data_IF_149799194865
#
_entry.id   IF_149799194865
#
_cell.length_a   1.000
_cell.length_b   1.000
_cell.length_c   1.000
_cell.angle_alpha   90.00
_cell.angle_beta   90.00
_cell.angle_gamma   90.00
#
_symmetry.space_group_name_H-M   'P 1'
#
loop_
_entity.id
_entity.type
_entity.pdbx_description
1 polymer ?
#
# COMPACT_ATOMS: atom_id res chain seq x y z
N UNK A 1 10.23 9.18 21.58
CA UNK A 1 10.90 8.87 20.91
C UNK A 1 11.25 8.93 20.15
N UNK A 2 11.25 9.22 19.60
CA UNK A 2 10.75 8.44 18.75
C UNK A 2 10.90 7.92 18.02
N UNK A 3 11.14 8.26 17.73
CA UNK A 3 10.61 7.80 16.68
C UNK A 3 11.29 7.51 16.34
N UNK A 4 11.90 6.85 16.04
CA UNK A 4 12.37 6.03 15.40
C UNK A 4 12.15 5.89 14.33
N UNK A 5 11.12 6.17 13.84
CA UNK A 5 10.33 6.01 12.56
C UNK A 5 9.98 6.94 11.97
N UNK A 6 11.46 7.91 11.55
CA UNK A 6 11.35 8.98 10.52
C UNK A 6 10.78 8.64 9.15
N UNK A 7 11.22 7.20 9.11
CA UNK A 7 11.12 6.77 7.61
C UNK A 7 10.69 5.55 7.80
N UNK A 8 9.63 5.33 7.35
CA UNK A 8 9.17 3.41 6.81
C UNK A 8 9.85 3.46 5.40
N UNK A 9 9.78 1.67 5.48
CA UNK A 9 10.10 0.52 4.89
C UNK A 9 9.09 0.74 3.71
N UNK A 10 10.14 0.37 2.36
CA UNK A 10 9.37 0.13 1.45
C UNK A 10 7.83 -1.16 1.47
N UNK A 11 7.86 -1.74 2.45
CA UNK A 11 7.06 -2.84 2.87
C UNK A 11 5.80 -2.54 3.48
N UNK A 12 6.40 -1.56 4.79
CA UNK A 12 5.07 -0.69 5.01
C UNK A 12 4.44 0.23 4.29
N UNK A 13 4.92 0.70 3.42
CA UNK A 13 4.53 1.75 2.41
C UNK A 13 3.28 0.73 1.45
N UNK A 14 4.24 -0.33 1.09
CA UNK A 14 3.19 -1.10 -0.02
C UNK A 14 2.23 -1.41 0.92
N UNK A 15 2.13 -2.41 2.44
CA UNK A 15 1.45 -2.57 2.54
C UNK A 15 0.31 -2.14 3.00
N UNK A 16 0.30 -0.40 3.36
CA UNK A 16 -0.39 0.94 3.50
C UNK A 16 -1.09 0.87 2.49
N UNK A 17 -1.10 0.61 1.09
CA UNK A 17 -1.34 1.48 0.10
C UNK A 17 -2.47 0.22 -0.05
N UNK A 18 -1.90 -0.65 -0.15
CA UNK A 18 -2.83 -2.33 -0.11
C UNK A 18 -4.31 -2.50 0.41
N UNK A 19 -3.77 -2.09 2.04
CA UNK A 19 -4.72 -2.05 3.22
C UNK A 19 -5.86 -0.76 2.46
N UNK A 20 -5.30 0.35 2.03
CA UNK A 20 -6.48 1.29 2.18
C UNK A 20 -7.45 1.23 0.99
N UNK A 21 -6.58 0.48 -0.27
CA UNK A 21 -6.95 0.67 -1.18
C UNK A 21 -8.17 -1.00 -1.10
N UNK A 22 -8.26 -1.75 -0.31
CA UNK A 22 -9.23 -2.73 -0.01
C UNK A 22 -11.09 -2.19 -1.24
N UNK A 23 -10.84 -0.72 -0.50
CA UNK A 23 -12.24 0.07 -1.50
C UNK A 23 -11.42 0.68 -2.31
N UNK A 24 -12.19 0.67 -3.55
CA UNK A 24 -11.67 2.04 -4.66
C UNK A 24 -11.32 3.01 -4.00
N UNK A 25 -10.41 3.61 -4.17
CA UNK A 25 -9.41 5.06 -3.89
C UNK A 25 -8.49 5.78 -4.79
N UNK A 26 -9.10 7.06 -4.66
CA UNK A 26 -8.50 8.16 -5.63
C UNK A 26 -7.09 8.18 -5.30
N UNK A 27 -6.27 8.97 -6.21
CA UNK A 27 -5.13 9.24 -5.99
C UNK A 27 -5.29 10.35 -4.71
N UNK A 28 -5.48 10.98 -4.81
CA UNK A 28 -5.34 12.02 -3.80
C UNK A 28 -5.48 11.42 -2.60
N UNK A 29 -6.83 11.11 -2.07
CA UNK A 29 -6.73 9.94 -1.29
C UNK A 29 -5.71 9.25 -0.45
N UNK A 30 -5.33 8.46 -1.65
CA UNK A 30 -4.00 7.42 -1.06
C UNK A 30 -3.22 8.64 -0.63
N UNK A 31 -3.10 9.91 -1.57
CA UNK A 31 -1.60 10.35 -0.96
C UNK A 31 -1.96 10.97 0.36
N UNK A 32 -3.05 11.37 0.92
CA UNK A 32 -3.20 12.06 1.82
C UNK A 32 -3.27 10.24 3.43
N UNK A 33 -3.83 9.24 2.83
CA UNK A 33 -3.62 8.62 3.97
C UNK A 33 -2.77 7.74 3.89
N UNK A 34 -2.01 7.33 3.30
CA UNK A 34 -0.23 6.73 3.10
C UNK A 34 0.11 8.11 3.57
N UNK A 35 0.12 9.46 3.57
CA UNK A 35 1.47 10.44 3.56
C UNK A 35 2.32 10.31 2.56
N UNK A 36 2.30 10.21 1.54
CA UNK A 36 3.19 10.18 0.54
C UNK A 36 3.00 11.63 -0.38
N UNK A 37 3.87 12.13 -1.05
CA UNK A 37 3.70 12.82 -2.21
C UNK A 37 3.52 12.29 -3.33
N UNK A 38 3.14 13.09 -4.24
CA UNK A 38 2.42 12.67 -5.64
C UNK A 38 3.71 11.78 -6.23
N UNK A 39 4.91 12.06 -6.32
CA UNK A 39 5.93 11.20 -7.17
C UNK A 39 6.21 9.90 -6.84
N UNK A 40 6.26 9.55 -5.13
CA UNK A 40 6.36 8.68 -4.62
C UNK A 40 5.08 7.92 -4.45
N UNK A 41 4.17 8.58 -4.60
CA UNK A 41 2.53 7.60 -4.79
C UNK A 41 2.66 7.17 -6.01
N UNK A 42 2.94 7.95 -7.01
CA UNK A 42 2.39 6.83 -8.30
C UNK A 42 3.54 5.87 -9.03
N UNK A 43 4.70 6.25 -8.02
CA UNK A 43 5.35 5.10 -8.34
C UNK A 43 5.48 3.88 -7.63
N UNK A 44 4.49 3.72 -6.47
CA UNK A 44 4.66 3.02 -6.09
C UNK A 44 3.15 2.10 -6.31
N UNK A 45 2.19 2.86 -7.18
CA UNK A 45 1.06 2.60 -7.58
C UNK A 45 1.52 1.82 -8.98
N UNK A 46 2.30 2.38 -9.89
CA UNK A 46 2.48 1.83 -10.60
C UNK A 46 3.41 0.64 -10.71
N UNK A 47 3.92 0.24 -9.47
CA UNK A 47 5.30 -1.07 -9.74
C UNK A 47 3.75 -1.66 -9.10
N UNK A 48 2.63 -1.61 -8.14
CA UNK A 48 1.71 -2.55 -7.84
C UNK A 48 0.98 -2.84 -9.00
N UNK A 49 0.58 -1.92 -9.61
CA UNK A 49 -0.14 -2.39 -10.92
C UNK A 49 0.65 -2.91 -12.08
N UNK A 50 1.93 -3.04 -12.15
CA UNK A 50 2.98 -3.70 -12.56
C UNK A 50 2.86 -5.42 -12.31
N UNK A 51 2.76 -5.26 -11.01
CA UNK A 51 2.68 -6.59 -10.27
C UNK A 51 0.83 -7.71 -10.09
N UNK A 52 0.54 -6.61 -10.47
CA UNK A 52 -0.90 -6.90 -10.26
C UNK A 52 -1.36 -7.20 -9.04
N UNK A 53 -1.00 -6.08 -8.18
CA UNK A 53 -1.63 -5.94 -7.00
C UNK A 53 -2.46 -5.23 -7.01
N UNK A 54 -2.46 -4.24 -7.67
CA UNK A 54 -3.53 -3.14 -7.67
C UNK A 54 -4.18 -3.12 -9.07
N UNK A 55 -5.51 -2.18 -9.48
CA UNK A 55 -5.99 -2.75 -10.80
C UNK A 55 -6.26 -1.08 -10.84
N UNK A 56 -6.25 -0.44 -12.03
CA UNK A 56 -6.56 0.78 -11.43
C UNK A 56 -8.40 1.28 -12.46
N UNK A 57 -9.22 1.53 -12.02
CA UNK A 57 -9.99 1.49 -12.91
C UNK A 57 -11.29 3.14 -12.86
N UNK A 58 -11.08 3.61 -13.82
CA UNK A 58 -11.40 4.96 -13.81
C UNK A 58 -11.55 6.17 -12.98
N UNK A 59 -10.06 6.42 -12.88
CA UNK A 59 -9.39 7.17 -11.36
C UNK A 59 -9.23 6.44 -10.50
N UNK A 60 -9.89 5.10 -9.83
CA UNK A 60 -9.23 4.83 -8.86
C UNK A 60 -8.91 3.43 -8.70
N UNK A 61 -8.18 3.19 -7.23
CA UNK A 61 -7.40 2.49 -7.76
C UNK A 61 -8.16 1.12 -6.50
N UNK A 62 -7.97 0.00 -7.01
CA UNK A 62 -8.14 -1.05 -5.56
C UNK A 62 -7.52 -2.51 -5.85
N UNK A 63 -7.51 -3.11 -4.50
CA UNK A 63 -6.32 -3.72 -4.18
C UNK A 63 -7.16 -5.16 -4.80
N UNK A 64 -6.36 -6.22 -5.81
CA UNK A 64 -6.74 -6.78 -6.58
C UNK A 64 -6.80 -8.37 -5.64
N UNK A 65 -7.21 -9.46 -6.09
CA UNK A 65 -7.35 -10.68 -5.46
C UNK A 65 -5.89 -10.94 -4.93
N UNK A 66 -5.09 -10.79 -5.98
CA UNK A 66 -3.41 -11.14 -5.62
C UNK A 66 -2.88 -10.42 -4.56
N UNK A 67 -3.74 -8.85 -4.55
CA UNK A 67 -2.60 -7.67 -3.69
C UNK A 67 -3.63 -8.12 -2.47
N UNK A 68 -4.58 -8.72 -2.16
CA UNK A 68 -5.33 -8.88 -0.60
C UNK A 68 -4.60 -10.34 -0.44
N UNK A 69 -4.02 -11.25 -0.77
CA UNK A 69 -3.52 -12.49 -0.80
C UNK A 69 -1.85 -12.25 -0.17
N UNK A 70 -1.34 -11.20 -0.44
CA UNK A 70 0.16 -11.09 -0.58
C UNK A 70 -0.13 -9.88 1.14
N UNK A 71 -0.82 -9.03 1.54
CA UNK A 71 -1.31 -8.36 1.94
C UNK A 71 -1.71 -9.40 3.64
N UNK A 72 -2.30 -10.44 3.06
CA UNK A 72 -2.58 -11.05 4.50
C UNK A 72 -1.29 -12.07 4.54
N UNK A 73 -0.52 -12.36 3.88
CA UNK A 73 0.70 -12.85 4.25
C UNK A 73 1.85 -12.12 4.81
N UNK A 74 1.88 -10.83 4.60
CA UNK A 74 2.35 -9.95 5.25
C UNK A 74 1.91 -10.01 6.85
N UNK A 75 1.02 -9.64 6.93
CA UNK A 75 0.23 -10.19 7.86
C UNK A 75 0.70 -10.75 9.18
N UNK A 76 0.29 -12.33 8.84
CA UNK A 76 0.94 -13.28 9.15
C UNK A 76 2.53 -13.20 9.55
N UNK A 77 3.29 -12.90 8.94
CA UNK A 77 4.48 -12.44 8.90
C UNK A 77 5.00 -11.76 10.14
N UNK A 78 4.02 -10.82 10.24
CA UNK A 78 4.21 -9.99 10.82
C UNK A 78 4.11 -10.32 12.51
N UNK A 79 2.42 -10.42 12.47
CA UNK A 79 2.42 -11.29 13.87
C UNK A 79 3.06 -12.60 14.39
N UNK A 80 3.63 -13.41 13.23
CA UNK A 80 4.81 -13.86 13.39
C UNK A 80 5.78 -13.66 14.39
N UNK A 81 6.54 -12.44 13.86
CA UNK A 81 7.49 -12.08 14.28
C UNK A 81 7.52 -11.00 15.42
N UNK A 82 5.97 -10.27 15.74
CA UNK A 82 6.20 -9.44 16.44
C UNK A 82 4.82 -9.82 17.37
N UNK A 83 4.00 -11.10 17.81
CA UNK A 83 2.89 -10.99 18.69
C UNK A 83 3.14 -11.75 19.95
#
# INVERSE_FOLDING_TARGET
MEPLRSKRTPYEIVWQILDYCRKPRKLTQIIQACNLNTSRAKKYLELLISKEMLSKNEEKYKTTKKGLNYLNLMQEVYQALFS
#
